data_IF_440150549683
#
_entry.id   IF_440150549683
#
_cell.length_a   1.000
_cell.length_b   1.000
_cell.length_c   1.000
_cell.angle_alpha   90.00
_cell.angle_beta   90.00
_cell.angle_gamma   90.00
#
_symmetry.space_group_name_H-M   'P 1'
#
loop_
_entity.id
_entity.type
_entity.pdbx_description
1 polymer ?
#
# COMPACT_ATOMS: atom_id res chain seq x y z
N UNK A 1 23.36 -7.66 -6.70
CA UNK A 1 24.25 -7.65 -5.51
C UNK A 1 23.84 -6.16 -4.94
N UNK A 2 22.90 -5.37 -5.39
CA UNK A 2 23.18 -3.97 -4.51
C UNK A 2 21.92 -4.16 -3.89
N UNK A 3 21.45 -5.07 -3.61
CA UNK A 3 19.64 -5.14 -2.69
C UNK A 3 19.95 -5.28 -1.29
N UNK A 4 21.07 -6.05 -0.82
CA UNK A 4 21.84 -6.03 0.45
C UNK A 4 22.12 -4.78 1.38
N UNK A 5 22.68 -3.79 0.58
CA UNK A 5 23.19 -2.41 1.13
C UNK A 5 22.32 -1.83 1.45
N UNK A 6 21.48 -1.83 0.41
CA UNK A 6 20.11 -0.76 0.27
C UNK A 6 19.28 -0.99 1.41
N UNK A 7 19.10 -2.44 1.92
CA UNK A 7 18.09 -2.92 3.17
C UNK A 7 18.83 -2.51 4.08
N UNK A 8 19.77 -2.67 4.40
CA UNK A 8 20.65 -2.29 6.56
C UNK A 8 20.93 -1.08 5.98
N UNK A 9 21.19 0.00 5.12
CA UNK A 9 20.81 1.47 5.32
C UNK A 9 19.05 1.61 5.67
N UNK A 10 18.22 0.99 4.79
CA UNK A 10 16.59 1.27 5.51
C UNK A 10 16.23 0.74 6.83
N UNK A 11 17.15 -0.45 6.97
CA UNK A 11 16.95 -1.06 8.53
C UNK A 11 17.44 0.32 9.65
N UNK A 12 18.75 0.58 8.99
CA UNK A 12 19.59 1.62 10.17
C UNK A 12 18.54 2.71 10.14
N UNK A 13 18.30 3.23 9.63
CA UNK A 13 17.20 4.61 8.88
C UNK A 13 16.18 4.83 9.90
N UNK A 14 15.60 3.69 9.87
CA UNK A 14 14.09 2.84 10.08
C UNK A 14 14.66 3.22 12.13
N UNK A 15 15.64 2.45 12.59
CA UNK A 15 16.03 1.92 13.88
C UNK A 15 16.73 3.22 14.45
N UNK A 16 17.13 4.26 13.69
CA UNK A 16 17.55 5.61 14.49
C UNK A 16 16.40 6.36 14.44
N UNK A 17 15.20 6.50 13.87
CA UNK A 17 13.65 7.25 13.83
C UNK A 17 13.10 6.12 15.33
N UNK A 18 12.92 5.00 15.20
CA UNK A 18 12.10 4.66 16.32
C UNK A 18 13.28 4.79 17.65
N UNK A 19 14.42 4.66 17.72
CA UNK A 19 15.20 4.84 18.82
C UNK A 19 14.86 6.34 19.14
N UNK A 20 15.17 7.37 18.61
CA UNK A 20 14.41 8.89 19.04
C UNK A 20 13.05 8.63 19.71
N UNK A 21 11.84 8.20 18.73
CA UNK A 21 10.69 8.06 18.88
C UNK A 21 10.56 7.82 20.27
N UNK A 22 11.10 6.53 20.98
CA UNK A 22 11.31 5.77 22.09
C UNK A 22 11.90 7.05 23.02
N UNK A 23 13.18 7.81 22.90
CA UNK A 23 13.53 8.45 23.84
C UNK A 23 12.50 10.02 24.42
N UNK A 24 12.30 10.30 23.20
CA UNK A 24 10.96 11.29 22.96
C UNK A 24 10.01 10.94 23.58
N UNK A 25 9.68 9.84 23.76
CA UNK A 25 8.31 9.41 24.28
C UNK A 25 8.58 8.86 25.52
N UNK A 26 9.36 9.00 25.98
CA UNK A 26 9.91 8.33 27.51
C UNK A 26 9.90 10.09 28.20
N UNK A 27 10.75 10.55 27.75
CA UNK A 27 10.77 12.40 28.31
C UNK A 27 9.41 12.73 28.62
N UNK A 28 8.51 12.58 27.26
CA UNK A 28 7.06 12.92 28.26
C UNK A 28 6.51 12.26 29.21
N UNK A 29 6.57 10.88 29.06
CA UNK A 29 6.05 9.82 30.68
C UNK A 29 6.60 10.26 31.60
N UNK A 30 8.05 10.44 31.93
CA UNK A 30 8.68 10.52 33.37
C UNK A 30 9.55 11.72 33.52
N UNK A 31 9.80 12.40 32.75
CA UNK A 31 10.79 13.92 32.85
C UNK A 31 10.59 14.99 32.71
N UNK A 32 9.32 15.31 32.01
CA UNK A 32 9.08 16.58 31.97
C UNK A 32 8.66 17.44 32.86
N UNK A 33 9.35 18.62 33.47
CA UNK A 33 8.74 18.86 34.52
C UNK A 33 7.71 20.43 34.65
N UNK A 34 8.16 21.24 33.16
CA UNK A 34 7.41 21.97 32.96
C UNK A 34 6.35 21.68 31.70
N UNK A 35 5.67 22.60 31.35
CA UNK A 35 4.94 22.93 30.86
C UNK A 35 6.02 23.15 28.84
N UNK A 36 6.63 23.93 29.02
CA UNK A 36 7.65 23.78 27.63
C UNK A 36 8.58 22.87 27.17
N UNK A 37 9.19 21.94 28.17
CA UNK A 37 9.95 20.41 27.91
C UNK A 37 8.60 20.11 27.33
N UNK A 38 7.27 19.50 27.86
CA UNK A 38 5.98 19.22 27.30
C UNK A 38 5.94 19.21 25.87
N UNK A 39 5.46 20.42 25.89
CA UNK A 39 5.54 21.20 24.47
C UNK A 39 6.66 20.70 23.49
N UNK A 40 7.88 21.15 24.00
CA UNK A 40 8.64 21.02 23.02
C UNK A 40 9.03 19.76 22.52
N UNK A 41 8.88 18.13 23.84
CA UNK A 41 8.99 17.22 22.96
C UNK A 41 7.73 16.32 22.52
N UNK A 42 6.54 17.14 22.81
CA UNK A 42 5.45 16.67 21.52
C UNK A 42 5.72 17.17 20.84
N UNK A 43 6.12 18.12 19.77
CA UNK A 43 6.66 18.83 18.70
C UNK A 43 7.94 18.05 18.08
N UNK A 44 8.90 17.50 18.72
CA UNK A 44 9.74 16.48 18.35
C UNK A 44 8.68 15.36 18.27
N UNK A 45 8.23 15.20 18.81
CA UNK A 45 6.93 13.20 18.54
C UNK A 45 6.62 13.88 16.86
N UNK A 46 5.85 14.39 16.63
CA UNK A 46 4.98 14.94 15.99
C UNK A 46 6.25 14.96 14.54
N UNK A 47 6.98 15.46 14.56
CA UNK A 47 8.25 15.27 13.48
C UNK A 47 8.61 14.05 13.46
N UNK A 48 8.89 13.54 14.48
CA UNK A 48 9.37 12.22 14.16
C UNK A 48 8.93 10.89 13.39
N UNK A 49 7.35 11.30 14.14
CA UNK A 49 6.42 10.14 13.45
C UNK A 49 5.89 10.93 11.63
N UNK A 50 6.23 11.95 11.67
CA UNK A 50 5.69 12.57 10.18
C UNK A 50 6.96 11.98 9.62
N UNK A 51 8.23 12.10 9.98
CA UNK A 51 9.36 11.27 9.24
C UNK A 51 9.79 9.41 9.15
N UNK A 52 8.75 8.63 9.93
CA UNK A 52 8.70 7.65 10.05
C UNK A 52 7.78 7.26 8.92
N UNK A 53 6.39 7.92 8.92
CA UNK A 53 5.51 7.62 7.45
C UNK A 53 6.06 7.72 6.37
N UNK A 54 7.08 8.63 6.13
CA UNK A 54 7.83 9.24 5.22
C UNK A 54 8.64 7.64 4.42
N UNK A 55 9.39 7.05 5.63
CA UNK A 55 10.38 5.99 5.72
C UNK A 55 9.69 4.40 5.57
N UNK A 56 10.27 4.09 4.07
CA UNK A 56 9.48 2.68 4.26
C UNK A 56 10.13 1.97 5.60
N UNK A 57 8.96 0.76 6.06
CA UNK A 57 9.16 0.04 6.85
C UNK A 57 10.32 -1.29 6.12
N UNK A 58 11.45 -1.56 6.40
CA UNK A 58 12.56 -2.49 5.98
C UNK A 58 11.90 -4.20 6.14
N UNK A 59 10.76 -4.82 7.27
CA UNK A 59 10.55 -5.92 7.58
C UNK A 59 8.56 -5.88 8.05
N UNK A 60 8.01 -6.20 7.97
CA UNK A 60 6.82 -6.90 9.11
C UNK A 60 7.09 -6.23 10.32
N UNK A 61 7.75 -6.29 11.20
CA UNK A 61 8.22 -5.80 12.42
C UNK A 61 8.03 -4.39 12.31
N UNK A 62 9.02 -3.97 11.53
CA UNK A 62 8.66 -2.68 11.72
C UNK A 62 7.36 -1.91 11.11
N UNK A 63 6.80 -2.90 10.08
CA UNK A 63 5.43 -2.25 10.22
C UNK A 63 4.20 -2.15 11.08
N UNK A 64 4.43 -3.44 11.89
CA UNK A 64 3.88 -3.45 13.59
C UNK A 64 4.18 -2.08 14.41
N UNK A 65 5.63 -1.74 14.46
CA UNK A 65 6.24 -0.52 15.33
C UNK A 65 5.27 0.63 14.53
N UNK A 66 4.71 0.67 13.40
CA UNK A 66 4.19 1.77 12.68
C UNK A 66 2.63 1.58 13.18
N UNK A 67 2.16 0.54 12.98
CA UNK A 67 0.73 0.47 13.30
C UNK A 67 0.46 1.04 15.15
N UNK A 68 1.60 0.59 15.97
CA UNK A 68 1.38 0.85 17.09
C UNK A 68 1.43 2.15 17.69
N UNK A 69 2.56 2.82 17.05
CA UNK A 69 2.35 4.10 16.94
C UNK A 69 1.19 5.22 16.43
N UNK A 70 1.02 4.70 15.36
CA UNK A 70 -0.32 5.42 14.66
C UNK A 70 -1.47 5.01 15.32
N UNK A 71 -1.58 3.77 16.44
CA UNK A 71 -2.92 3.37 17.42
C UNK A 71 -2.78 4.28 19.09
N UNK A 72 -1.26 4.88 18.92
CA UNK A 72 -1.36 5.60 20.54
C UNK A 72 -1.54 6.90 20.30
N UNK A 73 -1.70 7.72 19.26
CA UNK A 73 -1.89 9.26 19.48
C UNK A 73 -3.00 8.96 18.67
N UNK A 74 -3.76 8.37 18.43
CA UNK A 74 -5.70 8.74 17.68
C UNK A 74 -6.36 7.95 17.47
N UNK A 75 -7.40 7.70 18.54
CA UNK A 75 -8.96 6.95 18.08
C UNK A 75 -8.62 6.79 16.32
N UNK A 76 -8.31 7.74 15.06
CA UNK A 76 -8.37 7.25 14.38
C UNK A 76 -6.48 8.30 13.20
N UNK A 77 -5.82 6.95 13.00
CA UNK A 77 -4.64 7.22 12.10
C UNK A 77 -4.85 8.53 11.02
N UNK A 78 -3.72 9.35 11.33
CA UNK A 78 -3.41 10.50 10.07
C UNK A 78 -3.41 9.34 8.62
N UNK A 79 -4.12 9.75 7.62
CA UNK A 79 -4.63 9.34 6.21
C UNK A 79 -3.13 9.00 5.82
N UNK A 80 -1.94 10.12 5.99
CA UNK A 80 -0.60 8.91 5.70
C UNK A 80 -0.21 8.15 6.20
N UNK A 81 -0.58 7.89 8.15
CA UNK A 81 -0.02 6.87 8.39
C UNK A 81 -0.84 5.60 7.82
N UNK A 82 -1.59 5.37 7.89
CA UNK A 82 -2.80 4.70 6.65
C UNK A 82 -2.27 4.52 5.64
N UNK A 83 -1.68 5.38 4.52
CA UNK A 83 -1.20 4.96 3.16
C UNK A 83 0.21 4.45 3.74
N UNK A 84 0.90 4.83 4.57
CA UNK A 84 2.79 4.37 4.56
C UNK A 84 2.50 2.80 5.29
N UNK A 85 1.62 2.28 6.32
CA UNK A 85 1.57 1.23 7.12
C UNK A 85 1.07 0.14 5.55
N UNK A 86 -0.41 0.14 4.66
CA UNK A 86 -0.60 -0.37 3.63
C UNK A 86 0.27 -0.44 2.38
N UNK A 87 0.93 0.97 2.23
CA UNK A 87 2.17 0.85 0.98
C UNK A 87 3.10 -0.37 1.41
N UNK A 88 3.63 -0.20 2.88
CA UNK A 88 4.89 -1.34 3.67
C UNK A 88 4.52 -2.79 3.20
N UNK A 89 2.92 -2.75 3.72
CA UNK A 89 2.56 -4.43 3.79
C UNK A 89 2.68 -4.77 2.42
N UNK A 90 2.32 -3.54 1.11
CA UNK A 90 2.24 -4.18 0.09
C UNK A 90 3.16 -5.13 -0.43
N UNK A 91 4.72 -4.03 -0.53
CA UNK A 91 6.00 -4.29 -0.57
C UNK A 91 6.59 -4.83 0.01
N UNK A 92 6.17 -5.60 1.31
CA UNK A 92 6.57 -6.73 2.26
C UNK A 92 5.73 -7.83 1.48
N UNK A 93 4.47 -8.43 1.62
CA UNK A 93 4.01 -9.07 1.18
C UNK A 93 4.06 -9.90 -0.55
N UNK A 94 5.00 -9.11 -0.97
CA UNK A 94 5.56 -9.38 -2.59
C UNK A 94 3.71 -9.05 -3.33
N UNK A 95 4.07 -8.96 -4.52
CA UNK A 95 3.49 -9.48 -6.35
C UNK A 95 2.08 -10.07 -5.53
N UNK A 96 1.86 -10.57 -4.40
CA UNK A 96 1.06 -11.27 -3.86
C UNK A 96 -0.65 -10.95 -4.04
N UNK A 97 -1.42 -11.57 -5.00
CA UNK A 97 -3.30 -11.10 -4.92
C UNK A 97 -3.61 -11.10 -3.77
N UNK A 98 -4.30 -10.32 -3.71
CA UNK A 98 -5.07 -10.61 -2.31
C UNK A 98 -6.29 -11.85 -2.40
N UNK A 99 -6.20 -12.74 -1.53
CA UNK A 99 -6.99 -13.71 -1.37
C UNK A 99 -8.56 -13.99 -1.54
N UNK A 100 -9.14 -12.10 -1.27
CA UNK A 100 -10.35 -12.07 -1.47
C UNK A 100 -10.79 -11.49 -2.68
N UNK A 101 -10.13 -11.02 -3.03
CA UNK A 101 -9.95 -10.20 -5.02
C UNK A 101 -10.29 -11.54 -5.71
N UNK A 102 -11.47 -11.31 -6.36
CA UNK A 102 -12.40 -12.14 -7.29
C UNK A 102 -12.40 -11.59 -8.65
N UNK A 103 -11.04 -11.80 -9.46
CA UNK A 103 -11.02 -11.26 -11.01
C UNK A 103 -11.89 -11.36 -12.16
N UNK A 104 -12.57 -12.28 -12.06
CA UNK A 104 -13.43 -12.88 -12.60
C UNK A 104 -15.27 -11.33 -12.30
N UNK A 105 -15.47 -11.53 -11.01
CA UNK A 105 -16.29 -10.73 -11.09
C UNK A 105 -15.96 -9.15 -11.06
N UNK A 106 -14.67 -9.25 -10.77
CA UNK A 106 -14.30 -7.45 -11.19
C UNK A 106 -14.09 -7.43 -12.40
N UNK A 107 -13.85 -8.19 -13.35
CA UNK A 107 -14.40 -8.25 -15.24
C UNK A 107 -15.61 -8.05 -15.45
N UNK A 108 -16.29 -8.74 -14.58
CA UNK A 108 -18.16 -8.95 -15.08
C UNK A 108 -18.52 -7.27 -14.50
N UNK A 109 -17.64 -6.79 -13.63
CA UNK A 109 -18.27 -5.19 -13.16
C UNK A 109 -17.83 -4.74 -13.99
N UNK A 110 -16.46 -4.48 -14.83
CA UNK A 110 -16.11 -3.44 -15.72
C UNK A 110 -17.00 -3.82 -16.60
N UNK A 111 -17.17 -4.89 -17.28
CA UNK A 111 -18.13 -4.83 -18.62
C UNK A 111 -19.42 -4.25 -18.32
N UNK A 112 -20.03 -4.81 -16.84
CA UNK A 112 -21.78 -4.24 -16.97
C UNK A 112 -21.49 -2.34 -16.70
N UNK A 113 -20.68 -1.95 -16.56
CA UNK A 113 -20.70 -0.60 -16.32
C UNK A 113 -19.62 -0.04 -18.30
N UNK A 114 -19.77 -0.76 -19.18
CA UNK A 114 -19.03 0.00 -20.19
C UNK A 114 -17.70 -0.32 -20.34
N UNK A 115 -17.12 -1.07 -19.51
CA UNK A 115 -15.75 -0.86 -19.78
C UNK A 115 -16.04 -2.21 -20.82
N UNK A 116 -14.42 -2.18 -22.01
CA UNK A 116 -13.87 -3.22 -22.35
C UNK A 116 -12.74 -3.21 -22.02
N UNK A 117 -12.10 -5.01 -23.01
CA UNK A 117 -10.67 -4.67 -22.80
C UNK A 117 -10.35 -5.39 -24.91
N UNK A 118 -9.16 -5.37 -24.56
CA UNK A 118 -8.96 -5.55 -26.37
C UNK A 118 -7.16 -6.32 -25.81
N UNK A 119 -7.19 -7.40 -26.25
CA UNK A 119 -5.44 -8.55 -26.16
C UNK A 119 -4.83 -8.16 -27.66
N UNK A 120 -3.75 -7.25 -27.02
CA UNK A 120 -2.63 -7.49 -28.44
C UNK A 120 -1.79 -7.67 -28.14
N UNK A 121 -0.50 -8.66 -28.88
CA UNK A 121 0.24 -8.96 -28.87
C UNK A 121 0.80 -9.49 -27.59
N UNK A 122 -0.10 -10.15 -26.87
CA UNK A 122 -0.31 -10.96 -25.90
C UNK A 122 -0.43 -10.44 -24.39
N UNK A 123 -0.37 -9.31 -24.82
CA UNK A 123 -0.56 -7.92 -23.41
C UNK A 123 -2.53 -7.36 -23.03
N UNK A 124 -3.04 -7.64 -22.33
CA UNK A 124 -4.37 -6.87 -21.70
C UNK A 124 -4.61 -5.81 -21.42
N UNK A 125 -5.34 -4.91 -23.15
CA UNK A 125 -5.35 -3.23 -22.53
C UNK A 125 -6.82 -3.49 -22.11
N UNK A 126 -6.92 -2.74 -21.07
CA UNK A 126 -8.34 -2.30 -20.51
C UNK A 126 -8.74 -0.97 -21.20
N UNK A 127 -9.94 -1.17 -21.38
CA UNK A 127 -10.68 0.24 -22.30
C UNK A 127 -11.82 0.89 -21.25
N UNK A 128 -11.70 2.02 -20.93
CA UNK A 128 -12.79 2.79 -19.97
C UNK A 128 -13.45 3.86 -20.43
N UNK A 129 -14.64 4.32 -20.16
CA UNK A 129 -15.45 4.95 -20.90
C UNK A 129 -14.58 6.40 -19.73
N UNK A 130 -14.33 7.44 -20.61
CA UNK A 130 -13.62 8.59 -20.50
C UNK A 130 -14.30 9.16 -18.85
N UNK A 131 -13.78 10.19 -17.68
CA UNK A 131 -14.32 10.40 -16.73
C UNK A 131 -15.13 9.43 -15.66
N UNK A 132 -15.34 8.35 -16.63
CA UNK A 132 -16.13 7.12 -15.61
C UNK A 132 -15.76 7.24 -14.48
N UNK A 133 -16.30 7.25 -13.40
CA UNK A 133 -15.99 7.15 -11.66
C UNK A 133 -16.09 5.81 -11.43
N UNK A 134 -17.05 5.00 -11.79
CA UNK A 134 -17.00 3.66 -11.85
C UNK A 134 -15.58 3.00 -12.20
N UNK A 135 -15.35 3.45 -13.41
CA UNK A 135 -13.68 3.05 -13.84
C UNK A 135 -12.44 3.12 -13.13
N UNK A 136 -12.66 4.60 -12.27
CA UNK A 136 -11.78 4.75 -11.74
C UNK A 136 -11.61 4.08 -10.16
N UNK A 137 -13.14 3.39 -10.02
CA UNK A 137 -13.04 2.93 -8.63
C UNK A 137 -11.96 1.63 -8.63
N UNK A 138 -12.96 1.34 -9.85
CA UNK A 138 -12.13 -0.37 -10.34
C UNK A 138 -10.91 -0.53 -10.41
N UNK A 139 -10.45 -0.04 -10.85
CA UNK A 139 -8.91 0.41 -11.26
C UNK A 139 -8.48 -0.03 -10.27
N UNK A 140 -8.92 1.20 -9.04
CA UNK A 140 -8.06 1.36 -8.07
C UNK A 140 -8.13 0.13 -6.78
N UNK A 141 -9.43 -0.70 -7.00
CA UNK A 141 -9.99 -1.75 -6.20
C UNK A 141 -9.00 -3.12 -6.78
N UNK A 142 -8.38 -3.00 -8.14
CA UNK A 142 -7.90 -3.73 -8.49
C UNK A 142 -6.20 -3.21 -8.33
N UNK A 143 -5.89 -2.25 -8.24
CA UNK A 143 -4.44 -1.92 -8.18
C UNK A 143 -4.41 -2.18 -6.68
N UNK A 144 -5.37 -2.26 -5.63
CA UNK A 144 -5.39 -2.25 -3.98
C UNK A 144 -5.25 -3.79 -4.07
N UNK A 145 -5.37 -4.70 -4.19
CA UNK A 145 -5.51 -6.09 -4.41
C UNK A 145 -4.62 -6.69 -5.08
N UNK A 146 -3.38 -5.92 -5.45
CA UNK A 146 -2.78 -6.40 -6.61
C UNK A 146 -2.85 -6.97 -7.52
N UNK A 147 -4.24 -7.29 -7.74
CA UNK A 147 -5.10 -7.66 -8.56
C UNK A 147 -4.81 -7.78 -10.46
N UNK A 148 -3.28 -6.50 -10.74
CA UNK A 148 -3.43 -6.79 -12.42
C UNK A 148 -2.97 -7.81 -13.27
N UNK A 149 -2.06 -8.41 -12.45
CA UNK A 149 -1.84 -9.81 -13.17
C UNK A 149 -3.04 -10.42 -13.58
N UNK A 150 -3.60 -11.06 -12.34
CA UNK A 150 -4.88 -11.70 -11.95
C UNK A 150 -5.84 -11.54 -13.25
N UNK A 151 -6.34 -9.96 -13.25
CA UNK A 151 -7.13 -9.76 -14.38
C UNK A 151 -6.66 -9.92 -15.53
N UNK A 152 -5.35 -9.62 -15.98
CA UNK A 152 -4.47 -9.93 -17.45
C UNK A 152 -4.77 -11.26 -17.61
N UNK A 153 -4.43 -11.69 -16.67
CA UNK A 153 -4.47 -13.63 -16.94
C UNK A 153 -5.74 -14.16 -17.40
N UNK A 154 -6.37 -13.42 -16.87
CA UNK A 154 -8.37 -13.71 -17.22
C UNK A 154 -8.78 -13.51 -18.31
N UNK A 155 -8.65 -11.76 -18.89
CA UNK A 155 -8.86 -11.38 -20.34
C UNK A 155 -8.06 -12.55 -21.37
N UNK A 156 -6.59 -12.67 -21.05
CA UNK A 156 -5.90 -13.25 -22.24
C UNK A 156 -6.61 -14.21 -22.37
N UNK A 157 -7.32 -15.58 -20.58
CA UNK A 157 -7.73 -16.63 -20.62
C UNK A 157 -8.82 -16.70 -21.95
N UNK A 158 -9.93 -15.55 -21.76
CA UNK A 158 -10.83 -15.50 -22.29
C UNK A 158 -11.61 -15.20 -23.25
N UNK A 159 -9.89 -14.78 -24.18
CA UNK A 159 -9.91 -14.70 -25.63
C UNK A 159 -9.73 -15.57 -26.23
N UNK A 160 -8.25 -16.50 -25.22
CA UNK A 160 -8.00 -17.68 -26.29
C UNK A 160 -9.11 -18.71 -26.68
N UNK A 161 -10.52 -18.50 -25.47
CA UNK A 161 -11.35 -19.44 -25.46
C UNK A 161 -12.43 -19.15 -26.78
N UNK A 162 -11.84 -18.08 -27.42
CA UNK A 162 -13.43 -17.54 -29.02
C UNK A 162 -11.93 -17.69 -30.05
N UNK A 163 -10.86 -18.22 -29.83
CA UNK A 163 -9.89 -18.83 -31.58
C UNK A 163 -10.81 -20.28 -32.11
N UNK A 164 -11.40 -21.08 -31.25
CA UNK A 164 -11.67 -22.43 -31.32
C UNK A 164 -13.39 -22.54 -31.80
N UNK A 165 -13.70 -21.49 -32.69
CA UNK A 165 -14.96 -21.91 -33.41
C UNK A 165 -14.63 -21.02 -35.09
N UNK A 166 -13.24 -21.72 -35.80
CA UNK A 166 -13.69 -21.12 -37.12
C UNK A 166 -14.32 -22.68 -37.89
N UNK A 167 -15.18 -22.18 -38.26
CA UNK A 167 -16.09 -22.97 -38.99
C UNK A 167 -15.66 -24.24 -39.91
N UNK A 168 -15.97 -25.43 -40.11
CA UNK A 168 -15.73 -26.40 -40.95
C UNK A 168 -16.51 -25.97 -42.36
#
# INVERSE_FOLDING_TARGET
MNSTTEQTRACEAFEKLLTTYQAERHCLAVEANTKEEVDASSDRLAYIEQRMWRTSAPDLRSVLVKMEIASIDCDMPPPEAIASIVGDLRRLSGETVSPIFQPDLWLTEWENNGGSYVVREGEAILCAKPKSLVHRRLLRSMERANGVEAVTAMVIQSCKGLEVESVA
#
